data_IF_238628740388
#
_entry.id   IF_238628740388
#
_cell.length_a   1.000
_cell.length_b   1.000
_cell.length_c   1.000
_cell.angle_alpha   90.00
_cell.angle_beta   90.00
_cell.angle_gamma   90.00
#
_symmetry.space_group_name_H-M   'P 1'
#
loop_
_entity.id
_entity.type
_entity.pdbx_description
1 polymer ?
#
# COMPACT_ATOMS: atom_id res chain seq x y z
N UNK A 1 -8.64 21.96 -13.95
CA UNK A 1 -9.99 21.74 -14.66
C UNK A 1 -10.00 19.73 -14.10
N UNK A 2 -11.14 19.98 -13.04
CA UNK A 2 -11.14 18.08 -12.85
C UNK A 2 -11.82 16.96 -13.56
N UNK A 3 -11.27 16.82 -14.62
CA UNK A 3 -12.16 16.07 -15.49
C UNK A 3 -12.14 14.91 -14.83
N UNK A 4 -13.36 14.07 -15.00
CA UNK A 4 -13.81 12.82 -14.52
C UNK A 4 -12.69 11.72 -14.78
N UNK A 5 -11.22 11.76 -15.31
CA UNK A 5 -10.67 11.40 -15.95
C UNK A 5 -9.72 11.38 -15.65
N UNK A 6 -9.72 12.60 -14.98
CA UNK A 6 -8.29 12.94 -13.99
C UNK A 6 -7.59 12.36 -13.05
N UNK A 7 -6.92 11.70 -12.73
CA UNK A 7 -6.41 11.23 -11.07
C UNK A 7 -6.86 11.53 -9.90
N UNK A 8 -6.47 12.84 -10.11
CA UNK A 8 -7.48 13.74 -9.32
C UNK A 8 -8.60 13.47 -8.79
N UNK A 9 -9.56 13.40 -9.68
CA UNK A 9 -10.90 13.06 -9.67
C UNK A 9 -11.21 11.63 -8.82
N UNK A 10 -10.16 10.66 -9.30
CA UNK A 10 -10.02 9.15 -9.04
C UNK A 10 -9.50 9.02 -7.30
N UNK A 11 -8.81 9.92 -6.91
CA UNK A 11 -8.57 9.84 -5.64
C UNK A 11 -7.02 9.97 -5.67
N UNK A 12 -6.38 10.35 -4.68
CA UNK A 12 -4.75 10.87 -4.22
C UNK A 12 -4.23 9.21 -4.72
N UNK A 13 -3.17 9.29 -5.38
CA UNK A 13 -2.57 8.21 -5.96
C UNK A 13 -1.86 7.13 -5.01
N UNK A 14 -2.19 6.29 -4.97
CA UNK A 14 -2.42 4.80 -3.90
C UNK A 14 -3.92 4.44 -3.64
N UNK A 15 -5.22 5.18 -3.86
CA UNK A 15 -6.05 5.26 -3.41
C UNK A 15 -6.63 4.32 -4.10
N UNK A 16 -5.93 3.75 -4.96
CA UNK A 16 -7.05 2.43 -5.92
C UNK A 16 -7.14 1.06 -4.97
N UNK A 17 -5.75 0.52 -4.01
CA UNK A 17 -5.56 -0.26 -3.06
C UNK A 17 -6.94 0.15 -1.95
N UNK A 18 -7.52 0.77 -1.55
CA UNK A 18 -8.43 1.11 -0.32
C UNK A 18 -9.74 1.09 -0.97
N UNK A 19 -10.06 1.29 -2.67
CA UNK A 19 -10.70 1.36 -3.73
C UNK A 19 -10.85 -0.38 -3.77
N UNK A 20 -10.30 -1.16 -4.24
CA UNK A 20 -10.30 -2.81 -4.40
C UNK A 20 -10.62 -3.28 -3.34
N UNK A 21 -10.64 -3.14 -2.39
CA UNK A 21 -11.02 -3.29 -0.95
C UNK A 21 -13.12 -3.49 -0.74
N UNK A 22 -13.22 -2.32 -1.76
CA UNK A 22 -14.68 -2.33 -1.67
C UNK A 22 -15.34 -2.93 -2.83
N UNK A 23 -15.14 -2.53 -3.82
CA UNK A 23 -15.00 -3.17 -5.18
C UNK A 23 -13.96 -3.59 -6.03
N UNK A 24 -13.47 -4.78 -6.00
CA UNK A 24 -12.52 -5.75 -6.41
C UNK A 24 -12.40 -5.67 -8.04
N UNK A 25 -13.59 -5.85 -8.44
CA UNK A 25 -14.20 -5.72 -9.71
C UNK A 25 -13.83 -5.02 -10.59
N UNK A 26 -13.16 -3.79 -10.24
CA UNK A 26 -13.46 -2.76 -10.75
C UNK A 26 -11.70 -2.40 -10.75
N UNK A 27 -10.78 -3.30 -9.66
CA UNK A 27 -9.22 -3.28 -9.76
C UNK A 27 -8.73 -4.41 -9.91
N UNK A 28 -8.63 -5.52 -10.80
CA UNK A 28 -8.48 -6.88 -11.57
C UNK A 28 -6.93 -7.43 -11.16
N UNK A 29 -5.91 -6.08 -11.15
CA UNK A 29 -4.69 -6.20 -10.87
C UNK A 29 -3.91 -5.54 -9.39
N UNK A 30 -5.16 -5.65 -8.70
CA UNK A 30 -4.73 -4.53 -7.25
C UNK A 30 -4.56 -6.25 -6.62
N UNK A 31 -3.71 -5.62 -5.62
CA UNK A 31 -3.29 -6.66 -4.21
C UNK A 31 -4.46 -6.78 -2.67
N UNK A 32 -4.97 -7.81 -2.45
CA UNK A 32 -5.07 -7.36 -0.98
C UNK A 32 -4.71 -6.38 -0.32
N UNK A 33 -5.19 -5.58 0.72
CA UNK A 33 -4.99 -5.30 1.69
C UNK A 33 -4.39 -5.93 3.02
N UNK A 34 -2.87 -6.86 2.83
CA UNK A 34 -2.59 -7.21 3.71
C UNK A 34 -1.20 -6.84 3.82
N UNK A 35 -1.01 -6.92 5.34
CA UNK A 35 0.57 -6.32 5.82
C UNK A 35 1.79 -7.19 4.28
N UNK A 36 1.48 -8.06 4.71
CA UNK A 36 2.82 -8.89 3.43
C UNK A 36 2.55 -8.79 2.16
N UNK A 37 1.89 -8.31 1.74
CA UNK A 37 1.50 -8.30 0.13
C UNK A 37 2.54 -6.20 0.23
N UNK A 38 2.65 -5.79 1.42
CA UNK A 38 2.99 -4.44 0.78
C UNK A 38 4.33 -4.70 1.21
N UNK A 39 5.20 -3.48 0.05
CA UNK A 39 6.79 -3.35 -0.33
C UNK A 39 7.69 -3.85 0.80
N UNK A 40 8.67 -4.53 0.42
CA UNK A 40 9.70 -5.08 1.84
C UNK A 40 10.06 -3.74 2.69
N UNK A 41 10.63 -2.33 1.87
CA UNK A 41 10.83 -1.36 2.26
C UNK A 41 9.46 -0.10 3.25
N UNK A 42 8.08 -0.51 2.99
CA UNK A 42 7.19 -0.05 3.67
C UNK A 42 7.06 -0.85 5.12
N UNK A 43 6.98 -2.21 4.79
CA UNK A 43 6.94 -3.01 5.88
C UNK A 43 8.14 -2.99 7.08
N UNK A 44 9.44 -2.63 6.73
CA UNK A 44 10.31 -2.53 7.20
C UNK A 44 10.48 -1.00 8.14
N UNK A 45 9.89 -0.13 7.55
CA UNK A 45 9.65 1.38 8.01
C UNK A 45 8.66 1.44 8.62
N UNK A 46 6.92 0.98 8.90
CA UNK A 46 6.08 1.16 9.64
C UNK A 46 5.61 -0.42 10.11
N UNK A 47 6.27 -1.43 10.10
CA UNK A 47 5.25 -2.58 10.90
C UNK A 47 6.21 -3.26 12.09
N UNK A 48 7.74 -2.89 11.96
CA UNK A 48 8.93 -3.02 12.48
C UNK A 48 8.63 -4.75 13.22
N UNK A 49 9.21 -5.31 14.56
CA UNK A 49 9.56 -6.87 15.11
C UNK A 49 9.92 -7.41 13.64
N UNK A 50 9.34 -8.65 12.95
CA UNK A 50 9.84 -9.63 11.93
C UNK A 50 10.74 -8.80 11.17
N UNK A 51 9.64 -7.69 10.41
CA UNK A 51 9.95 -6.72 9.59
C UNK A 51 11.53 -5.50 9.59
N UNK A 52 11.45 -5.55 10.83
CA UNK A 52 12.82 -4.54 11.12
C UNK A 52 14.08 -5.00 11.95
N UNK A 53 14.37 -6.46 11.56
CA UNK A 53 15.45 -7.21 12.15
C UNK A 53 16.75 -6.76 12.13
N UNK A 54 17.42 -6.10 10.85
CA UNK A 54 18.54 -5.62 10.95
C UNK A 54 18.82 -4.81 11.92
N UNK A 55 17.39 -3.69 12.21
CA UNK A 55 17.42 -2.73 13.53
C UNK A 55 17.80 -2.99 14.60
N UNK A 56 17.61 -4.35 15.01
CA UNK A 56 17.55 -4.90 16.56
C UNK A 56 19.24 -5.58 16.45
N UNK A 57 19.89 -5.72 15.24
CA UNK A 57 21.04 -5.97 15.24
C UNK A 57 22.34 -4.53 14.91
N UNK A 58 21.62 -3.36 14.79
CA UNK A 58 22.47 -2.44 14.49
C UNK A 58 22.27 -1.43 15.92
N UNK A 59 21.55 -1.89 16.75
CA UNK A 59 21.34 -1.56 18.20
C UNK A 59 22.31 -2.15 19.47
N UNK A 60 23.05 -3.57 19.26
CA UNK A 60 23.94 -4.25 19.64
C UNK A 60 25.17 -3.67 20.21
#
# INVERSE_FOLDING_TARGET
>A
MNSIFDGGFNGATRSEMYRAQVAPELFPNEKPMLVHQWPAEDREAYCGGEYAAGYAEAAA
#
